data_IF_183926592413
#
_entry.id   IF_183926592413
#
_cell.length_a   1.000
_cell.length_b   1.000
_cell.length_c   1.000
_cell.angle_alpha   90.00
_cell.angle_beta   90.00
_cell.angle_gamma   90.00
#
_symmetry.space_group_name_H-M   'P 1'
#
loop_
_entity.id
_entity.type
_entity.pdbx_description
1 polymer ?
#
# COMPACT_ATOMS: atom_id res chain seq x y z
N UNK A 1 3.05 -52.33 6.82
CA UNK A 1 2.46 -51.27 6.24
C UNK A 1 3.32 -50.22 6.11
N UNK A 2 4.21 -49.97 5.64
CA UNK A 2 5.80 -49.02 5.38
C UNK A 2 5.03 -48.06 4.92
N UNK A 3 4.79 -46.52 5.85
CA UNK A 3 4.92 -45.32 5.32
C UNK A 3 5.70 -44.78 4.43
N UNK A 4 6.11 -44.49 3.56
CA UNK A 4 7.15 -43.84 2.42
C UNK A 4 6.72 -42.13 3.00
N UNK A 5 7.58 -40.85 3.67
CA UNK A 5 7.84 -40.00 3.83
C UNK A 5 8.56 -39.47 2.50
N UNK A 6 7.32 -38.72 1.87
CA UNK A 6 7.97 -37.62 0.84
C UNK A 6 8.60 -36.36 1.42
N UNK A 7 9.68 -36.03 1.48
CA UNK A 7 9.92 -35.09 1.83
C UNK A 7 9.83 -34.20 0.49
N UNK A 8 9.43 -32.77 0.27
CA UNK A 8 9.31 -31.47 -0.31
C UNK A 8 9.33 -30.20 0.13
N UNK A 9 11.29 -30.62 0.58
CA UNK A 9 11.41 -28.79 0.70
C UNK A 9 11.76 -28.10 0.16
N UNK A 10 11.39 -27.05 -0.02
CA UNK A 10 12.27 -25.84 -1.45
C UNK A 10 13.03 -25.70 -0.95
N UNK A 11 14.65 -26.07 -1.70
CA UNK A 11 15.96 -25.71 -1.58
C UNK A 11 16.28 -24.70 -1.14
N UNK A 12 16.83 -23.68 0.12
CA UNK A 12 17.35 -22.62 0.42
C UNK A 12 18.15 -21.93 -0.33
N UNK A 13 18.66 -22.55 -1.29
CA UNK A 13 19.54 -22.07 -2.57
C UNK A 13 18.63 -20.97 -3.34
N UNK A 14 17.59 -21.49 -3.79
CA UNK A 14 16.81 -20.27 -4.54
C UNK A 14 16.25 -18.87 -3.70
N UNK A 15 16.48 -19.24 -2.55
CA UNK A 15 16.18 -17.78 -1.76
C UNK A 15 17.48 -16.80 -1.35
N UNK A 16 18.41 -18.00 -1.66
CA UNK A 16 20.04 -16.72 -1.23
C UNK A 16 20.13 -16.44 -2.80
N UNK A 17 19.96 -16.72 -3.62
CA UNK A 17 20.01 -16.06 -5.20
C UNK A 17 19.36 -15.55 -5.30
N UNK A 18 17.99 -15.21 -4.98
CA UNK A 18 17.06 -14.20 -5.14
C UNK A 18 17.55 -12.70 -4.30
N UNK A 19 18.02 -12.51 -3.41
CA UNK A 19 18.72 -12.27 -2.21
C UNK A 19 19.63 -11.45 -2.40
N UNK A 20 20.78 -11.99 -3.65
CA UNK A 20 21.83 -11.96 -3.95
C UNK A 20 21.83 -10.66 -5.12
N UNK A 21 20.17 -10.65 -5.34
CA UNK A 21 20.36 -9.87 -6.93
C UNK A 21 19.48 -8.66 -5.99
N UNK A 22 19.00 -8.39 -4.90
CA UNK A 22 18.20 -7.04 -4.93
C UNK A 22 18.97 -5.84 -3.93
N UNK A 23 19.99 -6.11 -3.58
CA UNK A 23 21.10 -5.42 -3.35
C UNK A 23 22.15 -4.84 -3.66
N UNK A 24 22.65 -3.90 -4.75
CA UNK A 24 24.06 -3.54 -5.07
C UNK A 24 24.55 -2.53 -3.71
N UNK A 25 25.19 -3.27 -3.22
CA UNK A 25 26.25 -2.91 -2.00
C UNK A 25 27.27 -1.96 -1.83
N UNK A 26 26.75 -0.94 -3.05
CA UNK A 26 27.24 0.46 -3.40
C UNK A 26 26.64 1.54 -3.44
N UNK A 27 26.14 2.42 -1.98
CA UNK A 27 25.85 3.83 -2.38
C UNK A 27 26.19 4.54 -1.11
N UNK A 28 27.64 4.53 -1.34
CA UNK A 28 27.46 5.71 -0.10
C UNK A 28 27.31 6.69 -0.53
N UNK A 29 26.94 7.96 -0.14
CA UNK A 29 26.65 9.21 -0.54
C UNK A 29 25.29 9.50 -1.01
N UNK A 30 24.42 9.84 -0.12
CA UNK A 30 22.80 10.62 -0.04
C UNK A 30 22.69 10.86 1.04
N UNK A 31 23.51 12.83 0.44
CA UNK A 31 23.29 13.63 1.69
C UNK A 31 21.60 14.63 1.40
N UNK A 32 21.16 14.42 2.65
CA UNK A 32 20.49 14.77 3.71
C UNK A 32 19.12 15.96 3.37
N UNK A 33 20.30 16.37 2.16
CA UNK A 33 19.13 18.35 1.64
C UNK A 33 18.65 18.00 0.59
N UNK A 34 18.21 16.40 -0.17
CA UNK A 34 17.46 16.01 -1.64
C UNK A 34 15.85 15.57 -1.19
N UNK A 35 15.53 15.47 0.51
CA UNK A 35 14.37 14.73 0.71
C UNK A 35 13.07 15.63 0.75
N UNK A 36 13.07 16.70 1.21
CA UNK A 36 12.40 18.08 1.52
C UNK A 36 11.76 18.45 0.17
N UNK A 37 12.56 17.92 -0.81
CA UNK A 37 11.87 18.84 -2.50
C UNK A 37 10.96 17.68 -2.49
N UNK A 38 10.84 16.87 -2.76
CA UNK A 38 9.58 15.87 -2.92
C UNK A 38 8.44 15.39 -2.69
N UNK A 39 8.11 15.93 -1.14
CA UNK A 39 7.23 16.07 -0.67
C UNK A 39 6.00 17.06 -0.78
N UNK A 40 6.59 18.43 -1.63
CA UNK A 40 5.71 19.09 -1.84
C UNK A 40 5.08 18.96 -3.22
N UNK A 41 5.59 17.81 -3.98
CA UNK A 41 5.12 17.75 -5.66
C UNK A 41 4.24 16.56 -5.57
N UNK A 42 3.69 16.08 -4.37
CA UNK A 42 2.61 14.87 -4.58
C UNK A 42 1.22 16.05 -4.22
N UNK A 43 0.65 16.27 -5.19
CA UNK A 43 0.02 16.98 -4.82
C UNK A 43 -1.66 15.94 -4.70
N UNK A 44 -2.50 16.07 -3.93
CA UNK A 44 -3.39 15.02 -3.40
C UNK A 44 -4.59 15.03 -4.23
N UNK A 45 -4.52 15.84 -5.82
CA UNK A 45 -4.84 15.54 -7.11
C UNK A 45 -4.57 14.11 -7.87
N UNK A 46 -2.94 14.28 -7.87
CA UNK A 46 -2.38 13.27 -8.71
C UNK A 46 -2.57 11.39 -7.78
N UNK A 47 -2.99 11.44 -6.35
CA UNK A 47 -3.12 10.45 -5.94
C UNK A 47 -4.56 10.60 -6.30
N UNK A 48 -5.59 11.38 -6.39
CA UNK A 48 -6.86 10.98 -7.20
C UNK A 48 -7.20 10.31 -8.43
N UNK A 49 -5.77 10.63 -9.42
CA UNK A 49 -5.89 10.18 -10.68
C UNK A 49 -5.47 9.28 -10.91
N UNK A 50 -4.16 9.00 -10.30
CA UNK A 50 -3.95 7.02 -10.39
C UNK A 50 -4.93 6.24 -9.42
N UNK A 51 -5.85 6.98 -8.81
CA UNK A 51 -6.90 6.23 -7.67
C UNK A 51 -7.89 5.79 -8.87
N UNK A 52 -8.33 6.64 -9.81
CA UNK A 52 -9.43 6.93 -10.73
C UNK A 52 -9.13 5.97 -11.92
N UNK A 53 -7.36 5.92 -11.92
CA UNK A 53 -7.28 5.27 -13.62
C UNK A 53 -7.47 3.90 -12.44
N UNK A 54 -6.71 3.22 -11.33
CA UNK A 54 -7.05 2.03 -11.31
C UNK A 54 -8.13 1.54 -10.53
N UNK A 55 -9.61 2.43 -10.71
CA UNK A 55 -10.88 1.96 -10.34
C UNK A 55 -11.13 1.79 -12.24
N UNK A 56 -10.70 2.26 -12.61
CA UNK A 56 -10.83 1.97 -14.29
C UNK A 56 -10.51 1.10 -14.92
N UNK A 57 -9.72 0.87 -14.70
CA UNK A 57 -8.69 -0.63 -15.12
C UNK A 57 -9.59 -2.05 -14.07
N UNK A 58 -9.75 -1.57 -12.97
CA UNK A 58 -10.74 -2.64 -12.67
C UNK A 58 -12.02 -2.88 -13.22
N UNK A 59 -12.52 -2.09 -12.89
CA UNK A 59 -13.74 -2.51 -14.16
C UNK A 59 -13.69 -2.79 -15.27
N UNK A 60 -12.82 -2.83 -16.07
CA UNK A 60 -12.96 -3.64 -17.37
C UNK A 60 -12.39 -5.03 -16.93
N UNK A 61 -11.93 -5.15 -16.47
CA UNK A 61 -11.69 -6.86 -16.07
C UNK A 61 -12.57 -7.78 -15.23
N UNK A 62 -13.86 -7.18 -14.80
CA UNK A 62 -15.11 -7.80 -14.39
C UNK A 62 -16.11 -7.90 -15.48
N UNK A 63 -15.90 -8.16 -16.97
CA UNK A 63 -16.88 -7.98 -17.78
C UNK A 63 -17.08 -9.65 -17.97
N UNK A 64 -17.88 -10.52 -17.72
CA UNK A 64 -17.95 -11.95 -17.88
C UNK A 64 -18.30 -11.90 -19.06
N UNK A 65 -16.76 -13.03 -20.21
CA UNK A 65 -17.25 -13.26 -21.50
C UNK A 65 -18.98 -13.82 -21.81
N UNK A 66 -19.26 -12.85 -22.34
CA UNK A 66 -20.80 -13.51 -22.66
C UNK A 66 -20.74 -13.57 -24.36
N UNK A 67 -20.36 -14.83 -25.04
CA UNK A 67 -20.42 -15.17 -26.23
C UNK A 67 -21.18 -14.93 -27.43
N UNK A 68 -20.80 -13.94 -28.18
CA UNK A 68 -21.59 -13.50 -29.50
C UNK A 68 -20.63 -13.27 -30.28
N UNK A 69 -20.03 -13.52 -31.19
CA UNK A 69 -19.67 -13.43 -32.16
C UNK A 69 -19.99 -12.41 -33.42
N UNK A 70 -20.08 -10.94 -33.46
CA UNK A 70 -20.67 -10.03 -34.73
C UNK A 70 -19.71 -8.99 -34.28
N UNK A 71 -18.74 -9.04 -35.28
CA UNK A 71 -18.00 -8.00 -35.28
C UNK A 71 -18.99 -6.83 -35.43
N UNK A 72 -18.12 -5.88 -34.84
CA UNK A 72 -17.65 -4.45 -35.03
C UNK A 72 -16.53 -3.57 -35.07
N UNK A 73 -15.64 -3.42 -35.98
CA UNK A 73 -14.39 -2.72 -35.60
C UNK A 73 -14.28 -1.56 -34.71
N UNK A 74 -14.03 -1.35 -33.39
CA UNK A 74 -13.89 -0.21 -32.65
C UNK A 74 -12.57 0.27 -33.41
N UNK A 75 -12.73 1.70 -33.86
CA UNK A 75 -11.21 2.57 -33.66
C UNK A 75 -10.95 2.92 -32.82
N UNK A 76 -9.61 2.84 -32.46
CA UNK A 76 -8.95 3.62 -31.44
C UNK A 76 -8.80 4.94 -32.13
N UNK A 77 -10.11 5.43 -31.90
CA UNK A 77 -9.42 7.10 -32.39
C UNK A 77 -10.06 8.18 -31.08
N UNK A 78 -9.10 8.79 -30.42
CA UNK A 78 -9.92 10.03 -29.73
C UNK A 78 -9.48 8.95 -27.28
N UNK A 79 -8.42 8.92 -28.10
CA UNK A 79 -7.37 9.20 -26.34
C UNK A 79 -6.18 10.69 -26.73
N UNK A 80 -6.63 11.65 -27.28
CA UNK A 80 -5.63 12.53 -27.67
C UNK A 80 -5.99 13.08 -25.73
N UNK A 81 -4.99 12.58 -24.92
CA UNK A 81 -4.51 13.59 -23.62
C UNK A 81 -3.17 14.48 -24.21
N UNK A 82 -3.78 15.19 -24.71
CA UNK A 82 -3.25 16.66 -24.98
C UNK A 82 -2.49 16.98 -23.29
N UNK A 83 -0.99 16.59 -23.50
CA UNK A 83 -0.10 17.04 -22.32
C UNK A 83 -0.06 18.15 -22.42
N UNK A 84 -0.45 19.23 -22.18
CA UNK A 84 -0.20 20.32 -21.35
C UNK A 84 0.64 20.70 -20.58
N UNK A 85 2.06 20.14 -21.05
CA UNK A 85 3.12 20.62 -19.90
C UNK A 85 2.92 21.88 -19.63
N UNK A 86 1.82 22.55 -19.01
CA UNK A 86 1.95 24.19 -18.68
C UNK A 86 2.95 23.89 -17.49
N UNK A 87 4.15 24.09 -17.92
CA UNK A 87 4.98 24.77 -17.46
C UNK A 87 4.80 26.19 -16.26
N UNK A 88 5.01 25.86 -14.94
CA UNK A 88 4.18 27.22 -13.85
C UNK A 88 5.33 28.36 -14.07
N UNK A 89 4.74 29.18 -15.34
CA UNK A 89 5.28 30.65 -15.35
C UNK A 89 5.75 31.29 -13.92
N UNK A 90 6.61 30.83 -13.72
CA UNK A 90 7.27 31.78 -12.02
C UNK A 90 6.70 33.49 -12.47
N UNK A 91 5.65 34.16 -11.36
CA UNK A 91 5.41 35.24 -11.73
C UNK A 91 6.63 36.12 -10.72
N UNK A 92 7.69 36.05 -11.63
CA UNK A 92 8.67 37.29 -11.33
C UNK A 92 8.15 38.40 -12.19
N UNK A 93 8.25 39.67 -10.96
CA UNK A 93 7.91 40.64 -11.41
C UNK A 93 8.54 41.68 -12.13
N UNK A 94 8.75 41.80 -13.21
CA UNK A 94 9.85 42.72 -14.05
C UNK A 94 10.27 43.82 -13.69
N UNK A 95 11.19 44.46 -13.70
CA UNK A 95 11.42 45.55 -13.12
C UNK A 95 11.06 46.53 -13.95
N UNK A 96 10.28 47.61 -13.80
CA UNK A 96 9.62 48.68 -14.65
C UNK A 96 10.80 49.48 -15.19
N UNK A 97 11.25 49.05 -16.37
CA UNK A 97 12.17 50.10 -17.20
C UNK A 97 11.03 50.69 -18.09
N UNK A 98 11.29 52.54 -17.26
CA UNK A 98 10.22 53.22 -18.00
C UNK A 98 11.56 53.55 -19.72
N UNK A 99 10.87 53.81 -20.81
CA UNK A 99 11.48 53.99 -21.66
C UNK A 99 10.31 54.56 -22.73
N UNK A 100 10.43 55.64 -23.15
CA UNK A 100 9.40 56.07 -24.09
C UNK A 100 10.07 55.63 -25.12
N UNK A 101 9.17 54.84 -26.40
CA UNK A 101 9.73 54.70 -27.73
C UNK A 101 9.14 55.66 -28.71
N UNK A 102 9.82 56.67 -29.60
CA UNK A 102 9.58 57.68 -30.41
C UNK A 102 9.13 57.40 -31.75
N UNK A 103 8.24 57.49 -31.86
CA UNK A 103 7.69 56.58 -33.22
C UNK A 103 8.62 57.16 -34.70
N UNK A 104 9.77 56.45 -35.14
CA UNK A 104 10.31 57.14 -36.23
C UNK A 104 9.86 55.95 -37.69
N UNK A 105 8.91 56.72 -38.47
CA UNK A 105 9.05 55.42 -39.98
C UNK A 105 10.13 55.86 -40.94
N UNK A 106 10.67 54.67 -41.76
CA UNK A 106 11.81 54.72 -42.41
C UNK A 106 12.13 53.74 -42.89
N UNK A 107 11.11 52.83 -44.35
CA UNK A 107 12.34 52.49 -45.31
C UNK A 107 13.30 52.18 -45.30
N UNK A 108 13.55 50.91 -45.71
CA UNK A 108 14.72 50.01 -46.19
C UNK A 108 14.72 48.52 -46.27
N UNK A 109 13.73 48.21 -48.12
CA UNK A 109 14.28 46.80 -48.27
C UNK A 109 15.55 46.53 -48.23
N UNK A 110 16.52 46.29 -47.48
CA UNK A 110 17.51 45.73 -47.42
C UNK A 110 17.40 44.43 -47.78
N UNK A 111 18.39 43.95 -48.74
CA UNK A 111 18.43 42.50 -49.05
C UNK A 111 18.81 41.53 -48.12
N UNK A 112 18.38 40.89 -47.68
CA UNK A 112 18.93 40.11 -46.16
C UNK A 112 20.01 39.13 -47.02
N UNK A 113 21.04 39.44 -46.92
CA UNK A 113 22.24 39.10 -46.70
C UNK A 113 22.16 37.26 -45.79
N UNK A 114 21.85 36.09 -46.64
CA UNK A 114 21.85 34.63 -45.90
C UNK A 114 22.66 34.90 -44.80
N UNK A 115 22.05 34.54 -43.42
CA UNK A 115 22.41 34.42 -42.19
C UNK A 115 23.73 33.56 -42.56
N UNK A 116 24.79 34.34 -41.74
CA UNK A 116 26.55 33.42 -42.24
C UNK A 116 26.06 32.37 -40.98
N UNK A 117 26.08 30.81 -41.35
CA UNK A 117 25.54 30.01 -40.96
C UNK A 117 26.47 29.81 -39.52
N UNK A 118 25.84 30.50 -38.48
CA UNK A 118 26.35 30.19 -37.07
C UNK A 118 26.77 28.78 -36.82
N UNK A 119 28.62 28.84 -37.02
CA UNK A 119 29.03 27.64 -36.45
C UNK A 119 28.55 27.22 -34.71
N UNK A 120 27.44 26.61 -34.83
CA UNK A 120 26.73 26.47 -33.59
C UNK A 120 28.29 26.05 -32.48
N UNK A 121 28.43 26.43 -30.97
CA UNK A 121 29.32 26.26 -30.46
C UNK A 121 29.95 24.86 -30.24
N UNK A 122 30.88 24.02 -30.16
CA UNK A 122 31.02 22.74 -30.29
C UNK A 122 30.60 21.97 -28.71
N UNK A 123 30.66 22.94 -27.35
CA UNK A 123 29.67 22.39 -26.29
C UNK A 123 28.24 22.28 -26.30
N UNK A 124 27.75 22.83 -27.66
CA UNK A 124 26.22 22.65 -27.79
C UNK A 124 26.17 21.30 -28.08
N UNK A 125 26.87 20.79 -28.82
CA UNK A 125 26.95 19.15 -29.64
C UNK A 125 27.30 17.95 -28.84
N UNK A 126 28.12 18.14 -27.27
CA UNK A 126 28.43 17.63 -26.52
C UNK A 126 27.41 17.22 -25.23
N UNK A 127 26.59 17.96 -24.94
CA UNK A 127 25.60 18.55 -24.07
C UNK A 127 24.46 17.73 -24.70
N UNK A 128 24.31 17.81 -26.44
CA UNK A 128 22.88 17.39 -26.93
C UNK A 128 23.82 15.46 -26.44
N UNK A 129 24.48 15.95 -27.03
CA UNK A 129 25.24 13.82 -27.14
C UNK A 129 25.25 13.29 -25.84
N UNK A 130 25.63 13.78 -24.68
CA UNK A 130 25.37 13.29 -23.51
C UNK A 130 23.98 13.29 -22.81
N UNK A 131 23.30 13.85 -22.97
CA UNK A 131 21.76 14.19 -22.74
C UNK A 131 20.96 12.71 -23.35
N UNK A 132 21.51 12.45 -24.59
CA UNK A 132 20.65 11.67 -25.54
C UNK A 132 20.99 9.93 -25.71
N UNK A 133 22.95 10.05 -24.90
CA UNK A 133 23.06 8.49 -24.44
C UNK A 133 22.95 8.26 -22.84
N UNK A 134 22.37 9.20 -22.10
CA UNK A 134 22.02 9.44 -20.94
C UNK A 134 20.36 8.60 -21.08
N UNK A 135 19.39 9.47 -21.66
CA UNK A 135 18.06 9.00 -22.23
C UNK A 135 18.04 7.92 -22.92
N UNK A 136 19.45 7.22 -23.58
CA UNK A 136 19.28 5.72 -24.54
C UNK A 136 19.22 4.68 -23.34
N UNK A 137 20.34 5.08 -22.49
CA UNK A 137 20.64 4.65 -21.18
C UNK A 137 19.33 3.98 -20.36
N UNK A 138 18.54 4.80 -19.97
CA UNK A 138 17.47 4.87 -18.92
C UNK A 138 16.57 4.32 -19.59
N UNK A 139 16.15 4.48 -21.12
CA UNK A 139 15.07 3.17 -21.64
C UNK A 139 15.82 1.88 -21.72
N UNK A 140 17.45 1.83 -21.35
CA UNK A 140 17.56 0.33 -21.68
C UNK A 140 17.28 -0.21 -20.06
N UNK A 141 17.05 0.25 -19.12
CA UNK A 141 17.46 0.05 -17.70
C UNK A 141 15.83 -0.35 -17.77
N UNK A 142 14.40 1.08 -18.19
CA UNK A 142 13.35 0.31 -18.09
C UNK A 142 13.04 -1.04 -18.83
N UNK A 143 13.56 -1.03 -20.03
CA UNK A 143 13.22 -2.35 -20.85
C UNK A 143 13.73 -3.49 -19.78
N UNK A 144 14.54 -3.61 -19.16
CA UNK A 144 15.43 -4.55 -18.12
C UNK A 144 14.44 -4.71 -17.25
N UNK A 145 13.62 -3.87 -16.58
CA UNK A 145 12.94 -3.51 -15.13
C UNK A 145 12.15 -4.76 -16.03
N UNK A 146 11.09 -3.95 -17.22
CA UNK A 146 9.83 -4.49 -17.54
C UNK A 146 10.15 -5.79 -17.94
N UNK A 147 11.05 -6.33 -18.48
CA UNK A 147 11.51 -8.02 -19.18
C UNK A 147 11.66 -8.61 -17.83
N UNK A 148 12.38 -8.14 -16.65
CA UNK A 148 12.07 -8.87 -15.14
C UNK A 148 10.47 -9.10 -14.43
N UNK A 149 10.08 -7.69 -14.49
CA UNK A 149 8.74 -7.99 -13.92
C UNK A 149 7.51 -8.87 -15.00
N UNK A 150 7.72 -8.78 -16.22
CA UNK A 150 7.02 -10.01 -17.12
C UNK A 150 7.60 -11.14 -16.73
N UNK A 151 8.77 -11.65 -16.68
CA UNK A 151 9.17 -13.03 -15.72
C UNK A 151 9.12 -13.50 -14.79
N UNK A 152 8.54 -12.12 -13.65
CA UNK A 152 7.88 -12.70 -12.91
C UNK A 152 6.34 -12.73 -12.26
N UNK A 153 6.03 -12.57 -13.83
CA UNK A 153 4.63 -12.95 -13.33
C UNK A 153 4.20 -13.92 -14.18
N UNK A 154 5.14 -13.99 -14.87
CA UNK A 154 4.49 -15.65 -15.74
C UNK A 154 4.84 -16.55 -14.80
N UNK A 155 6.37 -16.24 -13.47
CA UNK A 155 6.62 -17.16 -12.86
C UNK A 155 5.07 -17.49 -11.73
N UNK A 156 4.84 -16.42 -11.77
CA UNK A 156 3.45 -16.27 -10.14
C UNK A 156 2.28 -16.89 -10.79
N UNK A 157 2.28 -17.05 -12.30
CA UNK A 157 1.12 -17.53 -13.10
C UNK A 157 1.52 -19.52 -13.26
N UNK A 158 2.84 -19.42 -13.29
CA UNK A 158 2.62 -20.91 -13.46
C UNK A 158 3.26 -21.59 -11.58
N UNK A 159 3.28 -20.75 -10.86
CA UNK A 159 3.24 -21.32 -9.77
C UNK A 159 1.71 -20.92 -9.04
N UNK A 160 0.78 -20.72 -9.54
CA UNK A 160 -0.64 -20.88 -8.98
C UNK A 160 -1.24 -22.12 -9.39
N UNK A 161 -1.37 -22.42 -8.77
CA UNK A 161 -2.64 -24.03 -8.66
C UNK A 161 -3.36 -24.39 -9.37
N UNK A 162 -3.36 -24.83 -10.36
CA UNK A 162 -4.35 -25.27 -11.52
C UNK A 162 -5.31 -25.73 -11.37
N UNK A 163 -5.55 -25.68 -9.90
CA UNK A 163 -6.80 -26.61 -8.89
C UNK A 163 -7.92 -25.73 -8.93
N UNK A 164 -9.17 -25.83 -8.39
CA UNK A 164 -10.31 -25.41 -7.91
C UNK A 164 -9.51 -24.84 -6.78
N UNK A 165 -9.85 -23.23 -6.28
CA UNK A 165 -9.29 -22.48 -4.97
C UNK A 165 -9.61 -23.32 -4.13
N UNK A 166 -8.57 -23.59 -3.23
CA UNK A 166 -9.01 -24.47 -1.69
C UNK A 166 -10.29 -23.69 -0.95
N UNK A 167 -11.21 -24.15 -0.82
CA UNK A 167 -13.00 -23.88 0.27
C UNK A 167 -12.19 -23.43 1.50
N UNK A 168 -11.91 -22.43 2.12
CA UNK A 168 -11.54 -22.09 3.54
C UNK A 168 -12.47 -21.89 4.30
N UNK A 169 -13.63 -21.98 4.42
CA UNK A 169 -15.01 -22.07 4.75
C UNK A 169 -15.98 -22.32 3.45
N UNK A 170 -17.17 -22.75 4.29
CA UNK A 170 -18.27 -23.40 3.92
C UNK A 170 -19.39 -23.44 4.60
N UNK A 171 -20.89 -22.69 4.06
CA UNK A 171 -21.89 -23.17 5.12
C UNK A 171 -22.56 -24.25 5.50
N UNK A 172 -22.59 -25.12 6.51
CA UNK A 172 -23.05 -26.31 7.01
C UNK A 172 -24.79 -26.31 7.63
N UNK A 173 -25.25 -26.77 6.89
CA UNK A 173 -27.19 -27.02 7.02
C UNK A 173 -27.14 -28.01 7.70
N UNK A 174 -27.45 -27.84 9.48
CA UNK A 174 -27.73 -29.17 10.26
C UNK A 174 -28.93 -29.81 9.72
N UNK A 175 -29.72 -28.88 9.39
CA UNK A 175 -31.53 -29.51 9.40
C UNK A 175 -32.27 -29.16 10.20
N UNK A 176 -31.37 -28.34 11.76
CA UNK A 176 -32.19 -28.20 12.76
C UNK A 176 -32.85 -26.55 12.64
N UNK A 177 -34.18 -26.11 13.02
CA UNK A 177 -34.22 -25.05 13.20
C UNK A 177 -33.25 -23.71 13.88
N UNK A 178 -32.64 -23.14 12.86
CA UNK A 178 -31.37 -22.24 13.11
C UNK A 178 -30.70 -21.03 12.21
N UNK A 179 -29.49 -20.65 12.77
CA UNK A 179 -28.84 -19.97 11.60
C UNK A 179 -28.18 -20.71 10.97
N UNK A 180 -27.89 -20.88 10.20
CA UNK A 180 -26.90 -22.20 9.65
C UNK A 180 -25.38 -21.50 10.05
N UNK A 181 -24.55 -22.84 10.12
CA UNK A 181 -23.39 -22.19 11.00
C UNK A 181 -22.28 -22.71 9.82
N UNK A 182 -21.17 -21.47 10.12
CA UNK A 182 -19.94 -21.55 8.79
C UNK A 182 -19.10 -22.64 9.78
N UNK A 183 -18.96 -23.16 8.53
CA UNK A 183 -18.06 -24.52 9.18
C UNK A 183 -16.35 -24.07 8.39
N UNK A 184 -15.31 -23.75 8.91
CA UNK A 184 -14.02 -23.75 8.57
C UNK A 184 -12.79 -25.20 8.47
N UNK A 185 -12.06 -25.28 7.36
CA UNK A 185 -11.43 -26.69 7.25
C UNK A 185 -10.38 -25.89 8.21
N UNK A 186 -10.25 -27.34 8.96
CA UNK A 186 -9.29 -28.17 10.14
C UNK A 186 -7.79 -27.56 9.88
N UNK A 187 -7.29 -28.08 8.79
CA UNK A 187 -6.16 -28.09 8.18
C UNK A 187 -5.84 -26.53 7.85
N UNK A 188 -6.67 -25.36 7.52
CA UNK A 188 -6.22 -24.41 7.29
C UNK A 188 -6.32 -24.09 9.00
N UNK A 189 -6.81 -23.89 10.03
CA UNK A 189 -6.89 -23.70 11.37
C UNK A 189 -5.45 -23.78 11.64
N UNK A 190 -5.29 -25.20 11.81
CA UNK A 190 -4.23 -26.01 13.06
C UNK A 190 -2.92 -24.99 12.72
N UNK A 191 -2.76 -25.19 10.56
CA UNK A 191 -1.59 -24.38 10.26
C UNK A 191 -1.51 -22.92 10.62
N UNK A 192 -2.78 -22.17 10.29
CA UNK A 192 -3.10 -20.66 10.45
C UNK A 192 -2.68 -20.05 11.67
N UNK A 193 -3.43 -20.82 12.34
CA UNK A 193 -3.52 -20.75 14.34
C UNK A 193 -1.75 -20.36 14.63
N UNK A 194 -1.13 -21.08 14.01
CA UNK A 194 0.46 -20.90 14.20
C UNK A 194 1.03 -20.16 13.57
N UNK A 195 0.67 -19.06 13.05
CA UNK A 195 1.22 -18.70 11.69
C UNK A 195 0.48 -16.37 12.12
N UNK A 196 -1.14 -16.94 12.35
CA UNK A 196 -1.12 -15.30 12.36
C UNK A 196 -2.46 -15.66 13.50
N UNK A 197 -2.65 -14.08 14.29
CA UNK A 197 -3.83 -14.20 14.83
C UNK A 197 -5.18 -14.44 14.62
N UNK A 198 -6.43 -15.07 15.26
CA UNK A 198 -7.36 -14.96 14.56
C UNK A 198 -7.96 -13.72 14.12
N UNK A 199 -7.98 -12.69 14.44
CA UNK A 199 -7.93 -11.49 13.51
C UNK A 199 -7.44 -11.75 11.97
N UNK A 200 -6.32 -11.79 11.81
CA UNK A 200 -5.69 -11.94 10.69
C UNK A 200 -6.36 -13.26 9.65
N UNK A 201 -6.74 -14.47 10.89
CA UNK A 201 -7.33 -15.21 9.85
C UNK A 201 -8.77 -15.35 9.17
N UNK A 202 -9.33 -14.39 10.14
CA UNK A 202 -10.51 -13.96 9.79
C UNK A 202 -10.73 -13.13 8.39
N UNK A 203 -9.56 -12.11 7.80
CA UNK A 203 -9.51 -11.65 6.57
C UNK A 203 -9.60 -12.66 5.77
N UNK A 204 -8.78 -13.50 5.71
CA UNK A 204 -8.28 -15.10 4.48
C UNK A 204 -9.47 -15.48 4.44
N UNK A 205 -10.03 -16.12 5.90
CA UNK A 205 -11.44 -16.70 5.42
C UNK A 205 -12.87 -16.77 5.14
N UNK A 206 -12.96 -15.11 4.90
CA UNK A 206 -14.37 -13.97 5.21
C UNK A 206 -14.64 -13.89 5.66
N UNK A 207 -14.96 -14.43 7.05
CA UNK A 207 -15.34 -14.53 8.57
C UNK A 207 -14.90 -13.31 9.60
N UNK A 208 -15.77 -13.06 10.67
CA UNK A 208 -15.62 -12.64 11.98
C UNK A 208 -14.32 -13.61 12.87
N UNK A 209 -13.85 -12.63 13.29
CA UNK A 209 -12.61 -13.12 14.57
C UNK A 209 -13.29 -13.98 15.35
N UNK A 210 -14.44 -13.91 15.96
CA UNK A 210 -15.20 -14.10 16.37
C UNK A 210 -15.28 -16.24 16.06
N UNK A 211 -16.14 -15.91 14.81
CA UNK A 211 -16.17 -17.63 13.88
C UNK A 211 -15.05 -17.79 14.22
N UNK A 212 -13.80 -17.29 13.53
CA UNK A 212 -12.60 -18.61 13.97
C UNK A 212 -12.51 -18.81 15.25
N UNK A 213 -12.33 -18.26 16.11
CA UNK A 213 -12.37 -18.33 17.64
C UNK A 213 -13.07 -19.58 17.96
N UNK A 214 -14.31 -19.51 17.96
CA UNK A 214 -15.60 -20.45 18.27
C UNK A 214 -14.88 -21.90 17.33
N UNK A 215 -14.20 -21.95 16.50
CA UNK A 215 -14.12 -22.68 15.60
C UNK A 215 -12.56 -23.52 16.35
N UNK A 216 -11.71 -22.47 16.40
CA UNK A 216 -10.44 -23.14 16.89
C UNK A 216 -10.58 -23.86 18.46
N UNK A 217 -11.84 -23.46 19.21
CA UNK A 217 -12.19 -24.07 20.68
C UNK A 217 -12.63 -25.40 20.36
N UNK A 218 -14.18 -25.16 19.31
CA UNK A 218 -14.39 -26.65 19.10
C UNK A 218 -13.42 -27.68 17.91
N UNK A 219 -12.73 -27.10 17.68
CA UNK A 219 -11.73 -28.22 17.35
C UNK A 219 -10.27 -28.80 18.17
N UNK A 220 -10.74 -28.31 19.40
CA UNK A 220 -9.65 -27.90 20.37
C UNK A 220 -8.13 -27.77 20.21
N UNK A 221 -8.22 -26.83 18.71
CA UNK A 221 -7.15 -26.06 18.48
C UNK A 221 -6.27 -25.00 19.84
N UNK A 222 -7.15 -24.21 20.41
CA UNK A 222 -6.61 -23.37 21.54
C UNK A 222 -7.72 -24.12 22.22
N UNK A 223 -6.89 -23.07 23.91
CA UNK A 223 -7.86 -23.56 25.26
C UNK A 223 -8.65 -22.48 25.58
N UNK A 224 -9.87 -22.87 26.06
CA UNK A 224 -10.98 -21.73 26.79
C UNK A 224 -10.45 -20.96 27.26
N UNK A 225 -10.62 -19.71 27.18
CA UNK A 225 -10.11 -18.43 28.20
C UNK A 225 -10.75 -18.43 29.36
N UNK A 226 -9.93 -18.46 30.20
CA UNK A 226 -10.61 -18.15 31.65
C UNK A 226 -11.81 -17.42 31.55
N UNK A 227 -12.69 -17.66 32.83
CA UNK A 227 -14.11 -17.16 32.99
C UNK A 227 -13.55 -16.04 33.31
N UNK A 228 -14.24 -14.76 32.62
CA UNK A 228 -14.72 -13.34 32.84
C UNK A 228 -14.57 -13.17 34.50
N UNK A 229 -15.43 -14.13 35.62
CA UNK A 229 -16.01 -14.24 36.14
C UNK A 229 -15.94 -15.32 36.87
N UNK A 230 -15.59 -15.51 38.31
CA UNK A 230 -15.83 -16.81 39.20
C UNK A 230 -16.39 -16.20 40.28
N UNK A 231 -18.21 -17.34 40.25
CA UNK A 231 -18.96 -17.22 41.81
C UNK A 231 -18.56 -18.22 42.56
N UNK A 232 -18.26 -17.56 43.80
CA UNK A 232 -17.88 -18.13 45.05
C UNK A 232 -19.00 -17.86 45.96
N UNK A 233 -19.50 -18.79 46.72
CA UNK A 233 -20.10 -18.27 47.75
C UNK A 233 -20.27 -18.20 49.06
N UNK A 234 -20.42 -17.31 49.92
CA UNK A 234 -19.95 -16.71 50.83
C UNK A 234 -20.56 -17.62 52.14
N UNK A 235 -19.79 -18.65 52.80
CA UNK A 235 -20.15 -19.40 53.67
C UNK A 235 -20.64 -19.02 54.97
N UNK A 236 -20.80 -17.67 55.32
CA UNK A 236 -21.60 -16.93 56.35
C UNK A 236 -23.22 -16.48 56.01
N UNK A 237 -22.97 -16.15 54.91
CA UNK A 237 -24.62 -15.82 54.47
C UNK A 237 -24.82 -16.12 53.26
N UNK A 238 -24.42 -17.28 53.02
CA UNK A 238 -25.14 -18.12 51.38
C UNK A 238 -25.23 -17.39 50.43
N UNK A 239 -24.63 -15.97 50.46
CA UNK A 239 -24.74 -15.25 48.96
C UNK A 239 -24.07 -15.68 47.52
N UNK A 240 -24.44 -15.65 46.81
CA UNK A 240 -23.50 -15.88 45.64
C UNK A 240 -22.88 -14.88 45.21
N UNK A 241 -21.64 -14.55 45.89
CA UNK A 241 -20.73 -13.56 45.13
C UNK A 241 -19.60 -13.42 44.14
N UNK A 242 -19.60 -12.91 42.93
CA UNK A 242 -19.10 -13.09 41.77
C UNK A 242 -18.19 -12.23 41.47
N UNK A 243 -17.03 -12.79 41.61
CA UNK A 243 -15.78 -11.92 41.61
C UNK A 243 -15.47 -11.85 39.71
N UNK A 244 -15.38 -10.83 39.12
CA UNK A 244 -15.07 -10.73 37.87
C UNK A 244 -13.70 -10.46 37.85
N UNK A 245 -12.98 -11.00 37.43
CA UNK A 245 -11.48 -10.57 37.03
C UNK A 245 -11.71 -9.82 35.32
N UNK A 246 -11.47 -8.43 35.97
CA UNK A 246 -11.99 -7.23 34.99
C UNK A 246 -10.30 -7.23 34.37
N UNK A 247 -10.24 -7.01 32.91
CA UNK A 247 -9.79 -7.35 32.21
C UNK A 247 -8.59 -5.71 31.80
N UNK A 248 -9.24 -4.55 32.93
CA UNK A 248 -8.73 -3.99 33.08
C UNK A 248 -7.77 -4.01 34.20
N UNK A 249 -7.81 -4.83 34.68
CA UNK A 249 -6.19 -5.35 36.03
C UNK A 249 -5.48 -5.70 35.57
N UNK A 250 -5.16 -4.77 34.46
CA UNK A 250 -3.34 -5.05 34.46
C UNK A 250 -3.32 -4.25 35.35
N UNK A 251 -1.55 -4.51 36.10
CA UNK A 251 -1.15 -3.65 37.50
C UNK A 251 -1.67 -1.94 37.60
N UNK A 252 -3.02 -1.88 38.44
CA UNK A 252 -3.18 -0.63 38.63
C UNK A 252 -2.20 0.10 38.82
N UNK A 253 -1.80 0.87 37.96
CA UNK A 253 -0.72 1.44 38.35
C UNK A 253 0.09 1.68 39.86
N UNK A 254 1.08 1.23 40.39
CA UNK A 254 1.54 1.55 41.74
C UNK A 254 2.03 3.08 41.69
N UNK A 255 2.08 3.77 40.36
CA UNK A 255 2.27 4.99 40.68
C UNK A 255 1.25 6.13 41.61
N UNK A 256 2.20 6.40 42.89
CA UNK A 256 1.36 7.26 43.78
C UNK A 256 1.06 8.47 43.25
N UNK A 257 -0.53 9.30 43.69
CA UNK A 257 -0.80 10.39 42.68
C UNK A 257 0.62 11.70 42.50
N UNK A 258 1.40 11.87 43.13
CA UNK A 258 2.42 12.80 42.87
C UNK A 258 2.82 11.82 41.29
N UNK A 259 3.31 10.97 41.23
CA UNK A 259 4.29 10.63 39.99
C UNK A 259 3.29 10.71 39.14
N UNK A 260 1.34 9.93 39.45
CA UNK A 260 0.25 10.62 38.25
C UNK A 260 0.41 12.25 37.66
N UNK A 261 0.16 12.79 38.79
CA UNK A 261 0.47 14.43 38.60
C UNK A 261 1.65 14.70 37.92
N UNK A 262 3.06 14.36 37.93
CA UNK A 262 3.70 14.39 37.08
C UNK A 262 3.97 14.04 36.01
N UNK A 263 3.45 13.10 35.68
CA UNK A 263 3.53 12.41 34.09
C UNK A 263 2.43 13.21 33.69
N UNK A 264 0.95 13.27 34.06
CA UNK A 264 0.14 14.11 33.22
C UNK A 264 0.67 15.56 33.03
N UNK A 265 1.79 15.95 34.17
CA UNK A 265 2.41 17.26 33.59
C UNK A 265 3.09 16.95 32.51
N UNK A 266 4.21 15.90 32.54
CA UNK A 266 5.04 15.85 31.49
C UNK A 266 4.52 15.90 29.79
N UNK A 267 3.15 14.91 30.18
CA UNK A 267 2.28 14.64 28.65
C UNK A 267 1.61 15.79 28.26
N UNK A 268 1.14 16.56 29.24
CA UNK A 268 0.67 18.38 28.35
C UNK A 268 1.82 19.58 28.32
N UNK A 269 2.96 19.01 28.77
CA UNK A 269 4.44 19.91 27.96
C UNK A 269 4.71 19.70 26.43
N UNK A 270 4.92 18.11 26.49
CA UNK A 270 4.89 17.86 25.10
C UNK A 270 3.61 18.02 24.20
N UNK A 271 3.05 18.17 24.61
CA UNK A 271 1.78 18.00 23.73
C UNK A 271 0.14 18.83 24.68
N UNK A 272 0.76 20.61 24.54
CA UNK A 272 -0.27 21.32 24.96
C UNK A 272 -1.43 21.76 24.65
N UNK A 273 -2.03 21.02 23.45
CA UNK A 273 -2.86 20.77 22.74
C UNK A 273 -3.56 19.62 23.11
N UNK A 274 -3.39 18.11 23.20
CA UNK A 274 -4.21 17.34 23.76
C UNK A 274 -5.04 17.96 24.97
N UNK A 275 -6.25 17.17 24.51
CA UNK A 275 -7.56 17.35 25.31
C UNK A 275 -8.06 18.41 25.28
N UNK A 276 -7.30 19.55 24.82
CA UNK A 276 -8.21 21.28 24.25
C UNK A 276 -9.43 20.99 22.91
N UNK A 277 -9.40 20.00 22.36
CA UNK A 277 -10.11 19.45 21.29
C UNK A 277 -11.55 18.55 21.95
N UNK A 278 -10.79 17.55 22.81
CA UNK A 278 -12.30 16.86 23.36
C UNK A 278 -12.88 17.48 24.33
N UNK A 279 -12.70 18.41 25.02
CA UNK A 279 -12.94 20.00 25.93
C UNK A 279 -14.24 20.89 24.92
N UNK A 280 -13.34 21.05 23.83
CA UNK A 280 -14.29 22.16 22.67
C UNK A 280 -15.42 21.54 22.40
N UNK A 281 -15.81 19.78 22.35
CA UNK A 281 -16.46 19.12 21.82
C UNK A 281 -16.50 19.18 20.21
N UNK A 282 -15.34 19.50 19.75
CA UNK A 282 -15.82 19.46 18.31
C UNK A 282 -15.53 18.08 17.37
N UNK A 283 -16.65 17.63 16.61
CA UNK A 283 -16.03 16.19 16.09
C UNK A 283 -15.07 16.50 15.30
#
# INVERSE_FOLDING_TARGET
MTVHATQLGPSSSVMKQLMSMILPTEYIGFSACGLQALTIWFSPLFVLLLFMIVITMHKQVRLPAMSDPQLVPFRLETIRIAFYLRFPRGRGKPPEVGGRVARGRGRGRDILKPPKTSTLPPELGERVNAALHTQIGDCLRLQEHDSGVLSLLQAIEQDLPSGPGVSVSHVAHTGQRGRPRIELNFDFLSFGSNLREPTGLAAVAGVSSRTVCQRLLDYGLVQPAAPVYTETLDEGTGDIVRTYTSSTAGPVSNLTDDELDQRMHDILEIFPTFGRGMIAGHP
#
